data_IF_957487411147
#
_entry.id   IF_957487411147
#
_cell.length_a   1.000
_cell.length_b   1.000
_cell.length_c   1.000
_cell.angle_alpha   90.00
_cell.angle_beta   90.00
_cell.angle_gamma   90.00
#
_symmetry.space_group_name_H-M   'P 1'
#
loop_
_entity.id
_entity.type
_entity.pdbx_description
1 polymer ?
#
# COMPACT_ATOMS: atom_id res chain seq x y z
N UNK A 1 11.46 18.66 -8.65
CA UNK A 1 11.07 18.05 -9.96
C UNK A 1 9.70 16.91 -9.22
N UNK A 2 8.70 17.20 -9.34
CA UNK A 2 7.32 16.85 -8.94
C UNK A 2 6.89 15.75 -8.74
N UNK A 3 6.96 14.42 -8.68
CA UNK A 3 6.67 13.54 -9.26
C UNK A 3 5.51 13.47 -8.08
N UNK A 4 4.61 13.95 -7.83
CA UNK A 4 3.35 14.07 -6.91
C UNK A 4 2.12 13.28 -8.20
N UNK A 5 1.64 12.21 -7.83
CA UNK A 5 0.58 11.18 -8.33
C UNK A 5 -0.87 12.62 -7.85
N UNK A 6 -0.73 13.42 -9.33
CA UNK A 6 -1.83 14.05 -9.39
C UNK A 6 -2.88 13.88 -9.65
N UNK A 7 -3.84 12.91 -8.31
CA UNK A 7 -5.16 12.90 -8.39
C UNK A 7 -6.14 13.97 -8.79
N UNK A 8 -6.62 13.85 -10.10
CA UNK A 8 -7.35 14.99 -10.28
C UNK A 8 -8.91 14.85 -10.18
N UNK A 9 -8.85 13.66 -9.58
CA UNK A 9 -10.38 13.24 -9.56
C UNK A 9 -10.35 13.40 -7.65
N UNK A 10 -11.75 13.85 -7.19
CA UNK A 10 -12.17 13.62 -5.68
C UNK A 10 -11.86 12.45 -5.33
N UNK A 11 -10.66 11.78 -4.71
CA UNK A 11 -10.38 10.51 -3.89
C UNK A 11 -11.63 9.85 -3.05
N UNK A 12 -12.64 8.86 -3.43
CA UNK A 12 -13.90 8.36 -2.95
C UNK A 12 -12.77 7.14 -2.48
N UNK A 13 -13.42 7.48 -1.17
CA UNK A 13 -12.69 6.25 0.19
C UNK A 13 -13.66 5.07 -0.11
N UNK A 14 -13.27 4.30 -0.01
CA UNK A 14 -14.12 2.88 0.23
C UNK A 14 -14.31 2.56 1.68
N UNK A 15 -15.26 2.71 2.57
CA UNK A 15 -14.65 1.75 3.58
C UNK A 15 -15.42 0.82 3.84
N UNK A 16 -16.03 0.15 2.50
CA UNK A 16 -16.12 -1.37 2.49
C UNK A 16 -14.77 -2.43 2.40
N UNK A 17 -13.59 -1.59 2.05
CA UNK A 17 -12.40 -2.44 2.66
C UNK A 17 -12.48 -3.02 3.74
N UNK A 18 -12.23 -4.10 4.18
CA UNK A 18 -11.96 -4.60 5.58
C UNK A 18 -11.01 -5.36 5.58
N UNK A 19 -10.14 -6.10 4.62
CA UNK A 19 -8.97 -6.77 4.85
C UNK A 19 -7.48 -6.17 3.65
N UNK A 20 -6.45 -6.31 3.88
CA UNK A 20 -5.44 -5.70 2.87
C UNK A 20 -4.28 -6.42 3.51
N UNK A 21 -4.06 -7.15 2.13
CA UNK A 21 -3.08 -8.17 2.49
C UNK A 21 -1.96 -7.88 0.96
N UNK A 22 -0.68 -8.40 1.05
CA UNK A 22 0.28 -7.91 0.06
C UNK A 22 1.19 -9.20 0.13
N UNK A 23 1.21 -10.04 -0.96
CA UNK A 23 2.15 -11.04 -1.20
C UNK A 23 3.06 -10.75 -2.32
N UNK A 24 4.22 -11.40 -1.86
CA UNK A 24 5.53 -11.15 -2.64
C UNK A 24 5.90 -12.75 -2.66
N UNK A 25 5.70 -13.05 -4.66
CA UNK A 25 5.68 -14.27 -5.04
C UNK A 25 7.02 -14.23 -5.34
N UNK A 26 7.39 -15.38 -4.89
CA UNK A 26 9.43 -14.96 -5.76
C UNK A 26 8.97 -16.97 -5.79
N UNK A 27 9.19 -17.34 -7.61
CA UNK A 27 8.93 -18.84 -8.08
C UNK A 27 10.13 -19.79 -7.48
N UNK A 28 11.06 -19.33 -7.00
CA UNK A 28 12.32 -20.24 -6.34
C UNK A 28 12.81 -19.77 -4.27
N UNK A 29 11.46 -18.81 -4.04
CA UNK A 29 11.75 -18.82 -2.62
C UNK A 29 10.16 -18.78 -1.95
N UNK A 30 9.93 -18.80 -0.57
CA UNK A 30 9.35 -18.65 0.10
C UNK A 30 8.06 -17.16 -0.06
N UNK A 31 6.84 -17.39 -0.65
CA UNK A 31 5.96 -16.35 -0.22
C UNK A 31 6.28 -15.47 0.95
N UNK A 32 6.32 -14.40 0.91
CA UNK A 32 6.26 -13.42 2.08
C UNK A 32 4.79 -12.62 1.76
N UNK A 33 4.25 -12.54 3.12
CA UNK A 33 3.02 -11.89 3.32
C UNK A 33 3.19 -11.02 4.20
N UNK A 34 2.46 -9.38 4.22
CA UNK A 34 2.32 -7.93 4.98
C UNK A 34 1.30 -7.71 4.78
N UNK A 35 0.65 -6.93 5.73
CA UNK A 35 1.43 -7.15 6.94
C UNK A 35 0.93 -8.87 7.37
N UNK A 36 1.85 -9.09 8.64
CA UNK A 36 2.04 -10.78 8.66
C UNK A 36 0.45 -11.14 9.20
N UNK A 37 -0.35 -9.91 9.80
CA UNK A 37 -1.22 -9.90 10.54
C UNK A 37 -2.26 -9.56 9.73
N UNK A 38 -3.51 -9.94 9.69
CA UNK A 38 -4.35 -9.59 9.19
C UNK A 38 -5.16 -8.10 9.77
N UNK A 39 -5.10 -7.12 9.12
CA UNK A 39 -5.68 -6.01 9.16
C UNK A 39 -6.98 -5.86 10.02
N UNK A 40 -8.12 -6.67 9.89
CA UNK A 40 -9.55 -6.47 10.39
C UNK A 40 -9.69 -5.21 10.46
N UNK A 41 -9.86 -4.24 9.31
CA UNK A 41 -10.52 -3.58 9.11
C UNK A 41 -12.01 -2.51 9.44
N UNK A 42 -12.45 -2.33 10.28
CA UNK A 42 -13.31 -1.56 10.77
C UNK A 42 -13.60 -0.54 10.88
N UNK A 43 -14.31 0.16 10.05
CA UNK A 43 -14.27 1.88 10.24
C UNK A 43 -16.01 1.89 11.23
N UNK A 44 -16.77 1.14 11.19
CA UNK A 44 -17.48 1.68 11.99
C UNK A 44 -17.36 0.93 13.39
N UNK A 45 -16.39 0.48 13.48
CA UNK A 45 -16.12 -0.03 15.37
C UNK A 45 -14.29 0.54 15.54
N UNK A 46 -14.28 1.85 14.17
CA UNK A 46 -13.45 2.40 14.37
C UNK A 46 -11.56 1.86 14.83
N UNK A 47 -11.30 0.36 14.07
CA UNK A 47 -10.35 -0.30 13.90
C UNK A 47 -9.04 0.40 12.35
N UNK A 48 -9.78 1.57 11.87
CA UNK A 48 -9.25 2.21 11.55
C UNK A 48 -7.54 2.86 12.00
N UNK A 49 -7.37 2.88 12.91
CA UNK A 49 -6.77 3.10 13.90
C UNK A 49 -5.21 2.43 13.30
N UNK A 50 -5.27 0.92 13.15
CA UNK A 50 -4.00 0.55 12.70
C UNK A 50 -3.65 1.24 11.50
N UNK A 51 -4.51 1.66 10.62
CA UNK A 51 -3.88 2.31 9.55
C UNK A 51 -3.36 3.69 9.36
N UNK A 52 -3.93 4.45 10.92
CA UNK A 52 -3.04 5.35 11.01
C UNK A 52 -1.78 5.36 11.77
N UNK A 53 -1.76 4.18 12.33
CA UNK A 53 -0.38 4.01 12.97
C UNK A 53 1.00 3.61 11.83
N UNK A 54 0.16 2.87 10.68
CA UNK A 54 1.28 2.86 9.82
C UNK A 54 1.46 3.68 9.46
N UNK A 55 0.31 4.86 8.65
CA UNK A 55 0.51 5.93 7.97
C UNK A 55 1.82 6.40 9.02
N UNK A 56 1.91 6.82 10.17
CA UNK A 56 2.24 7.41 11.05
C UNK A 56 4.03 7.39 11.27
N UNK A 57 4.08 5.55 10.89
CA UNK A 57 5.64 5.19 11.02
C UNK A 57 6.11 5.16 9.93
N UNK A 58 5.13 5.43 8.75
CA UNK A 58 5.64 5.57 7.33
C UNK A 58 6.87 6.32 6.87
N UNK A 59 7.09 7.82 7.36
CA UNK A 59 7.96 9.31 7.55
C UNK A 59 9.11 8.65 8.26
N UNK A 60 9.24 7.97 9.14
CA UNK A 60 10.43 7.75 10.07
C UNK A 60 11.09 6.77 9.45
N UNK A 61 10.19 5.68 8.65
CA UNK A 61 10.84 4.35 8.36
C UNK A 61 11.26 4.66 6.90
N UNK A 62 10.83 5.68 6.21
CA UNK A 62 10.88 5.85 4.95
C UNK A 62 12.24 7.03 4.49
N UNK A 63 12.34 8.12 5.66
CA UNK A 63 13.42 9.37 5.15
C UNK A 63 14.11 9.28 6.28
N UNK A 64 14.14 8.26 7.33
CA UNK A 64 15.12 8.00 8.80
C UNK A 64 14.98 9.08 9.22
N UNK A 65 13.70 10.07 9.21
CA UNK A 65 13.27 11.45 10.34
C UNK A 65 12.34 10.57 11.50
N UNK A 66 13.05 11.24 12.91
CA UNK A 66 12.44 11.77 14.09
C UNK A 66 11.52 12.39 14.47
N UNK A 67 10.61 12.38 13.53
CA UNK A 67 9.69 13.70 13.64
C UNK A 67 7.96 13.12 13.74
N UNK A 68 7.52 13.62 14.71
CA UNK A 68 6.38 13.36 14.95
C UNK A 68 4.82 13.62 14.28
N UNK A 69 5.20 14.78 13.61
CA UNK A 69 4.51 15.23 12.97
C UNK A 69 3.85 15.04 11.81
N UNK A 70 2.88 14.32 11.33
CA UNK A 70 2.17 13.90 10.76
C UNK A 70 1.36 15.05 9.87
N UNK A 71 1.25 14.42 8.26
CA UNK A 71 0.65 15.73 7.40
C UNK A 71 -0.40 16.13 7.99
N UNK A 72 -1.58 14.50 8.12
CA UNK A 72 -2.88 14.64 8.66
C UNK A 72 -2.68 14.46 9.61
N UNK A 73 -3.64 14.86 10.49
CA UNK A 73 -4.26 14.46 11.81
C UNK A 73 -5.33 12.91 11.59
N UNK A 74 -5.43 12.62 12.74
CA UNK A 74 -6.76 11.37 12.61
C UNK A 74 -7.68 12.00 11.98
N UNK A 75 -7.98 13.22 12.26
CA UNK A 75 -9.71 13.39 11.52
C UNK A 75 -9.41 13.60 9.84
N UNK A 76 -8.05 14.26 9.73
CA UNK A 76 -8.31 14.68 8.24
C UNK A 76 -7.70 13.22 7.58
N UNK A 77 -7.07 12.20 8.25
CA UNK A 77 -6.73 11.03 7.74
C UNK A 77 -8.03 10.36 7.68
N UNK A 78 -8.95 9.90 8.69
CA UNK A 78 -10.22 9.46 8.43
C UNK A 78 -10.91 10.05 6.76
N UNK A 79 -11.31 11.07 7.12
CA UNK A 79 -11.82 12.10 6.28
C UNK A 79 -11.18 12.30 4.79
N UNK A 80 -9.74 12.37 4.52
CA UNK A 80 -9.41 12.91 3.71
C UNK A 80 -8.34 11.37 2.66
N UNK A 81 -8.92 10.64 3.76
CA UNK A 81 -7.69 9.83 3.03
C UNK A 81 -7.15 8.18 3.39
N UNK A 82 -7.83 7.39 4.59
CA UNK A 82 -6.83 6.11 5.07
C UNK A 82 -6.61 5.29 3.72
N UNK A 83 -5.11 5.69 3.86
CA UNK A 83 -4.46 4.33 2.96
C UNK A 83 -3.42 3.42 3.92
N UNK A 84 -3.27 2.08 3.36
CA UNK A 84 -3.13 1.44 3.78
C UNK A 84 -1.15 1.24 3.62
N UNK A 85 -0.09 1.40 4.47
CA UNK A 85 1.15 1.29 4.50
C UNK A 85 1.96 0.50 4.26
N UNK A 86 2.12 -0.56 3.73
CA UNK A 86 2.99 -1.92 3.51
C UNK A 86 4.23 -1.48 3.32
N UNK A 87 5.19 -1.52 4.49
CA UNK A 87 6.71 -1.48 4.75
C UNK A 87 6.79 -3.11 4.19
N UNK A 88 7.87 -3.18 3.48
CA UNK A 88 8.17 -4.12 3.04
C UNK A 88 9.99 -3.83 2.80
N UNK A 89 10.60 -3.24 3.75
CA UNK A 89 12.02 -2.54 3.45
C UNK A 89 12.61 -3.76 3.96
N UNK A 90 12.03 -4.32 4.93
CA UNK A 90 12.64 -5.99 6.25
C UNK A 90 12.72 -7.09 5.17
N UNK A 91 12.11 -7.50 3.85
CA UNK A 91 11.99 -8.18 2.95
C UNK A 91 13.47 -8.78 3.12
N UNK A 92 13.65 -9.89 3.59
CA UNK A 92 14.95 -11.42 3.72
C UNK A 92 15.66 -10.85 1.92
N UNK A 93 16.44 -9.68 1.75
CA UNK A 93 17.39 -9.78 0.47
C UNK A 93 17.85 -10.85 -0.11
N UNK A 94 18.15 -12.27 0.52
CA UNK A 94 19.09 -13.20 0.06
C UNK A 94 18.79 -13.92 -1.19
N UNK A 95 19.98 -13.34 -1.61
CA UNK A 95 20.04 -12.95 -2.76
C UNK A 95 19.10 -13.71 -4.26
N UNK A 96 17.81 -14.14 -4.74
CA UNK A 96 17.38 -14.34 -5.75
C UNK A 96 17.31 -13.51 -7.00
N UNK A 97 18.54 -13.14 -8.20
CA UNK A 97 18.11 -12.68 -9.48
C UNK A 97 17.08 -13.49 -10.32
N UNK A 98 15.87 -13.00 -9.27
CA UNK A 98 14.49 -12.97 -10.05
C UNK A 98 13.45 -12.24 -9.98
N UNK A 99 12.21 -12.20 -10.68
CA UNK A 99 11.38 -11.29 -10.99
C UNK A 99 10.65 -11.64 -9.77
N UNK A 100 10.23 -10.68 -8.86
CA UNK A 100 9.19 -11.05 -7.74
C UNK A 100 8.54 -10.05 -7.98
N UNK A 101 6.95 -10.64 -8.00
CA UNK A 101 5.50 -10.49 -8.43
C UNK A 101 4.73 -9.72 -6.86
N UNK A 102 4.48 -8.66 -7.12
CA UNK A 102 3.77 -7.84 -6.25
C UNK A 102 2.12 -8.53 -6.45
N UNK A 103 1.60 -9.29 -5.48
CA UNK A 103 0.37 -9.22 -5.56
C UNK A 103 -0.56 -8.48 -4.21
N UNK A 104 -1.08 -7.19 -4.98
CA UNK A 104 -2.18 -6.93 -3.76
C UNK A 104 -3.68 -7.47 -3.53
N UNK A 105 -3.73 -8.12 -2.93
CA UNK A 105 -5.44 -8.57 -2.36
C UNK A 105 -6.21 -7.54 -1.11
N UNK A 106 -7.22 -7.34 -1.34
CA UNK A 106 -8.25 -6.29 -0.44
C UNK A 106 -9.46 -7.39 -0.30
N UNK A 107 -9.95 -7.81 0.62
CA UNK A 107 -11.55 -7.49 0.52
C UNK A 107 -12.33 -7.02 1.26
N UNK A 108 -13.73 -7.12 0.05
CA UNK A 108 -14.70 -5.84 0.46
C UNK A 108 -15.78 -6.52 1.40
N UNK A 109 -16.44 -5.91 2.41
CA UNK A 109 -17.87 -6.06 2.86
C UNK A 109 -19.15 -6.42 2.12
N UNK A 110 -18.90 -5.73 1.27
CA UNK A 110 -19.74 -5.72 0.06
C UNK A 110 -19.07 -5.32 -1.33
N UNK A 111 -19.97 -5.80 -2.55
CA UNK A 111 -19.94 -5.93 -3.64
C UNK A 111 -19.10 -4.68 -4.83
N UNK A 112 -17.90 -4.35 -4.92
CA UNK A 112 -17.40 -3.27 -5.51
C UNK A 112 -17.93 -2.93 -6.64
N UNK A 113 -18.57 -1.75 -6.64
CA UNK A 113 -19.25 -1.49 -7.86
C UNK A 113 -18.71 -0.84 -9.15
N UNK A 114 -19.42 -1.46 -10.16
CA UNK A 114 -19.22 -1.28 -11.56
C UNK A 114 -18.51 -0.05 -11.96
N UNK A 115 -17.63 0.30 -12.72
CA UNK A 115 -16.68 1.40 -12.84
C UNK A 115 -15.89 1.77 -12.14
N UNK A 116 -15.28 1.06 -10.75
CA UNK A 116 -14.53 1.42 -9.86
C UNK A 116 -12.69 1.26 -10.59
N UNK A 117 -12.27 2.05 -10.69
CA UNK A 117 -10.85 1.66 -10.97
C UNK A 117 -9.75 1.91 -9.61
N UNK A 118 -8.79 1.18 -9.22
CA UNK A 118 -8.29 0.83 -7.74
C UNK A 118 -7.09 1.57 -8.49
N UNK A 119 -6.11 2.64 -7.80
CA UNK A 119 -4.91 3.09 -7.87
C UNK A 119 -3.91 2.56 -6.30
N UNK A 120 -2.69 2.27 -7.15
CA UNK A 120 -1.59 1.62 -6.03
C UNK A 120 -0.22 2.47 -6.10
N UNK A 121 0.28 3.18 -5.04
CA UNK A 121 1.50 3.54 -5.34
C UNK A 121 2.34 2.82 -4.67
N UNK A 122 3.66 2.57 -5.94
CA UNK A 122 4.88 1.77 -4.86
C UNK A 122 6.04 2.83 -4.97
N UNK A 123 6.44 2.41 -3.93
CA UNK A 123 7.40 3.65 -3.39
C UNK A 123 8.70 2.49 -3.97
N UNK A 124 9.89 2.70 -4.66
CA UNK A 124 11.07 2.13 -4.32
C UNK A 124 12.30 2.53 -4.82
N UNK A 125 13.42 2.01 -4.31
CA UNK A 125 14.79 3.01 -4.31
C UNK A 125 15.30 2.51 -6.66
N UNK A 126 14.12 1.64 -6.80
CA UNK A 126 14.26 1.15 -7.93
C UNK A 126 13.15 2.33 -9.56
N UNK A 127 13.81 2.35 -10.41
CA UNK A 127 12.16 3.14 -11.02
C UNK A 127 11.93 1.78 -12.24
N UNK A 128 10.47 1.78 -11.99
CA UNK A 128 10.14 0.48 -12.95
C UNK A 128 8.70 0.72 -13.79
N UNK A 129 8.51 0.09 -14.75
CA UNK A 129 7.29 0.38 -15.73
C UNK A 129 6.04 -0.98 -15.60
N UNK A 130 4.86 -0.27 -15.04
CA UNK A 130 3.99 -1.36 -14.65
C UNK A 130 3.00 -1.05 -16.08
N UNK A 131 2.69 -2.49 -16.78
CA UNK A 131 1.46 -2.22 -17.48
C UNK A 131 0.42 -2.98 -17.12
N UNK A 132 -0.76 -2.47 -16.43
CA UNK A 132 -1.93 -2.65 -15.55
C UNK A 132 -2.46 -3.75 -16.78
N UNK A 133 -2.76 -3.95 -18.10
CA UNK A 133 -3.67 -4.66 -18.90
C UNK A 133 -2.61 -5.67 -19.48
N UNK A 134 -1.30 -5.85 -19.19
CA UNK A 134 -0.55 -6.46 -19.54
C UNK A 134 0.25 -7.30 -18.70
N UNK A 135 0.11 -6.93 -17.38
CA UNK A 135 0.87 -7.52 -16.19
C UNK A 135 3.00 -7.54 -16.42
N UNK A 136 2.84 -6.66 -17.38
CA UNK A 136 4.19 -6.33 -17.72
C UNK A 136 5.10 -5.53 -16.80
N UNK A 137 6.54 -5.79 -16.67
CA UNK A 137 7.07 -4.87 -15.33
C UNK A 137 8.64 -4.88 -16.06
N UNK A 138 8.63 -3.26 -16.14
CA UNK A 138 9.94 -3.17 -17.00
C UNK A 138 11.16 -2.44 -15.73
N UNK A 139 12.20 -2.82 -15.82
CA UNK A 139 12.85 -1.62 -15.08
C UNK A 139 13.73 -0.71 -15.93
N UNK A 140 13.39 0.51 -15.29
CA UNK A 140 13.58 1.64 -16.57
C UNK A 140 15.40 1.97 -15.83
N UNK A 141 15.22 1.98 -14.16
CA UNK A 141 16.18 2.45 -13.86
C UNK A 141 17.02 1.65 -12.39
#
# INVERSE_FOLDING_TARGET
MTDILNIASEAIFDDRIVKIETHTYNPYANTTMFPYDDLNLDFGKKRYAVLFDMYTRFRKAYYGIDCFETLLNVLSFIEKGPFAVIDCSRQNESVKSTTVDVRIEFDCKENVPANTTSYCLIIHDRVIEYSPLSNVVRKIM
#
